data_IF_448048930488
#
_entry.id   IF_448048930488
#
_cell.length_a   1.000
_cell.length_b   1.000
_cell.length_c   1.000
_cell.angle_alpha   90.00
_cell.angle_beta   90.00
_cell.angle_gamma   90.00
#
_symmetry.space_group_name_H-M   'P 1'
#
loop_
_entity.id
_entity.type
_entity.pdbx_description
1 polymer ?
#
# COMPACT_ATOMS: atom_id res chain seq x y z
N UNK A 1 45.07 -4.25 -25.07
CA UNK A 1 44.88 -5.09 -23.56
C UNK A 1 43.71 -4.05 -22.68
N UNK A 2 42.51 -4.32 -22.24
CA UNK A 2 41.29 -3.97 -22.14
C UNK A 2 41.73 -3.88 -20.56
N UNK A 3 42.15 -3.00 -20.11
CA UNK A 3 41.88 -2.94 -18.45
C UNK A 3 39.97 -2.69 -18.16
N UNK A 4 39.54 -4.16 -17.68
CA UNK A 4 38.04 -4.25 -16.95
C UNK A 4 38.53 -3.27 -15.90
N UNK A 5 37.59 -2.32 -15.59
CA UNK A 5 37.21 -1.28 -14.75
C UNK A 5 36.27 -1.80 -14.29
N UNK A 6 36.94 -2.11 -12.90
CA UNK A 6 35.82 -3.06 -11.57
C UNK A 6 35.37 -2.41 -11.05
N UNK A 7 33.86 -2.36 -11.56
CA UNK A 7 32.56 -1.31 -10.47
C UNK A 7 33.10 -1.18 -9.14
N UNK A 8 32.67 -0.67 -8.65
CA UNK A 8 32.72 -0.47 -6.94
C UNK A 8 31.42 -1.53 -6.35
N UNK A 9 31.92 -2.41 -5.75
CA UNK A 9 30.88 -3.21 -5.25
C UNK A 9 30.59 -2.81 -3.93
N UNK A 10 29.57 -3.24 -3.29
CA UNK A 10 29.16 -2.65 -2.19
C UNK A 10 29.59 -3.59 -0.89
N UNK A 11 30.32 -4.84 -1.18
CA UNK A 11 31.16 -5.37 -0.37
C UNK A 11 32.33 -4.76 -0.40
N UNK A 12 33.03 -4.47 -1.50
CA UNK A 12 34.50 -3.60 -1.31
C UNK A 12 34.40 -2.19 -1.44
N UNK A 13 33.46 -1.25 -0.68
CA UNK A 13 33.46 -0.19 -0.04
C UNK A 13 33.43 -0.19 1.44
N UNK A 14 33.95 1.08 1.90
CA UNK A 14 34.05 1.47 3.32
C UNK A 14 32.73 1.24 3.96
N UNK A 15 32.49 0.57 5.16
CA UNK A 15 30.96 0.53 5.86
C UNK A 15 31.08 1.93 6.69
N UNK A 16 29.48 2.18 6.49
CA UNK A 16 29.39 2.88 7.59
C UNK A 16 28.76 2.59 9.34
N UNK A 17 29.41 2.73 10.13
CA UNK A 17 29.70 1.94 11.66
C UNK A 17 28.57 3.08 12.59
N UNK A 18 27.57 2.18 12.81
CA UNK A 18 26.49 2.51 13.57
C UNK A 18 27.00 2.16 15.24
N UNK A 19 27.27 3.20 15.88
CA UNK A 19 27.80 2.65 17.32
C UNK A 19 26.06 2.85 17.91
N UNK A 20 25.21 1.91 18.58
CA UNK A 20 24.05 1.95 19.22
C UNK A 20 24.45 1.17 21.02
N UNK A 21 23.64 1.64 22.09
CA UNK A 21 23.24 0.55 23.14
C UNK A 21 22.84 -0.50 22.68
N UNK A 22 22.46 -1.69 23.48
CA UNK A 22 21.36 -2.61 22.81
C UNK A 22 19.85 -2.42 23.07
N UNK A 23 19.55 -1.56 23.86
CA UNK A 23 18.31 -1.25 23.65
C UNK A 23 17.94 -0.81 21.86
N UNK A 24 18.99 0.16 21.70
CA UNK A 24 18.91 1.01 20.26
C UNK A 24 18.79 0.03 19.55
N UNK A 25 19.84 -1.04 19.50
CA UNK A 25 19.77 -1.67 18.48
C UNK A 25 19.06 -3.31 18.60
N UNK A 26 18.46 -3.20 19.64
CA UNK A 26 17.26 -4.20 19.47
C UNK A 26 15.71 -3.49 18.53
N UNK A 27 15.59 -2.26 18.83
CA UNK A 27 14.75 -1.35 18.42
C UNK A 27 14.81 -0.98 17.08
N UNK A 28 15.96 -1.28 16.26
CA UNK A 28 16.96 -0.65 14.94
C UNK A 28 16.56 -2.29 14.46
N UNK A 29 17.04 -3.09 14.69
CA UNK A 29 16.35 -4.51 14.19
C UNK A 29 14.93 -5.26 14.12
N UNK A 30 14.07 -4.54 14.85
CA UNK A 30 12.26 -4.73 15.12
C UNK A 30 12.29 -4.22 14.15
N UNK A 31 12.38 -2.91 13.96
CA UNK A 31 11.98 -1.95 12.35
C UNK A 31 12.59 -2.33 11.61
N UNK A 32 13.77 -3.44 11.44
CA UNK A 32 14.23 -3.59 10.31
C UNK A 32 13.56 -4.65 9.66
N UNK A 33 13.04 -5.88 10.64
CA UNK A 33 12.17 -6.93 10.49
C UNK A 33 10.80 -6.38 10.39
N UNK A 34 10.02 -5.48 10.55
CA UNK A 34 8.84 -4.93 10.34
C UNK A 34 8.81 -4.30 8.90
N UNK A 35 10.17 -3.85 8.53
CA UNK A 35 10.22 -3.37 6.91
C UNK A 35 10.82 -4.28 5.97
N UNK A 36 10.98 -5.89 6.58
CA UNK A 36 11.04 -6.65 5.94
C UNK A 36 12.80 -6.57 5.24
N UNK A 37 13.62 -5.72 5.85
CA UNK A 37 15.15 -5.57 5.78
C UNK A 37 15.85 -6.17 6.43
N UNK A 38 17.25 -6.46 6.44
CA UNK A 38 18.28 -6.68 6.96
C UNK A 38 18.49 -4.95 7.92
N UNK A 39 18.92 -5.27 8.95
CA UNK A 39 19.25 -3.75 9.81
C UNK A 39 20.18 -2.85 9.10
N UNK A 40 21.15 -3.36 8.37
CA UNK A 40 21.87 -2.81 7.23
C UNK A 40 21.25 -2.10 6.03
N UNK A 41 20.59 -2.83 5.76
CA UNK A 41 19.52 -2.34 4.72
C UNK A 41 18.54 -1.24 5.23
N UNK A 42 17.73 -1.55 5.77
CA UNK A 42 17.17 -0.48 6.27
C UNK A 42 17.63 0.62 7.03
N UNK A 43 18.74 0.61 7.84
CA UNK A 43 19.33 2.16 8.14
C UNK A 43 19.71 2.54 6.73
N UNK A 44 20.65 2.08 5.24
CA UNK A 44 21.16 2.63 4.81
C UNK A 44 19.67 3.41 3.98
N UNK A 45 18.05 2.43 3.35
CA UNK A 45 17.45 3.12 3.14
C UNK A 45 16.88 4.21 3.81
N UNK A 46 16.88 4.15 4.98
CA UNK A 46 16.29 5.66 6.19
C UNK A 46 17.30 6.80 5.50
N UNK A 47 18.65 5.95 5.68
CA UNK A 47 19.75 7.21 5.73
C UNK A 47 19.62 7.91 4.12
N UNK A 48 19.05 7.22 3.15
CA UNK A 48 19.07 7.69 1.95
C UNK A 48 17.62 8.21 1.47
N UNK A 49 16.88 8.54 2.80
CA UNK A 49 15.36 9.25 2.37
C UNK A 49 14.48 8.19 2.05
N UNK A 50 14.63 7.05 2.36
CA UNK A 50 13.17 6.29 2.38
C UNK A 50 12.31 5.90 3.33
N UNK A 51 11.48 6.83 3.60
CA UNK A 51 10.55 6.42 4.89
C UNK A 51 10.23 5.18 4.67
N UNK A 52 10.56 4.30 5.79
CA UNK A 52 9.84 3.03 6.19
C UNK A 52 8.25 3.29 6.27
N UNK A 53 7.69 2.87 5.15
CA UNK A 53 6.24 2.81 5.89
C UNK A 53 6.14 1.43 5.93
N UNK A 54 5.69 1.08 7.35
CA UNK A 54 5.72 -0.07 7.91
C UNK A 54 4.86 -1.37 6.93
N UNK A 55 4.76 -2.15 7.24
CA UNK A 55 4.15 -3.12 6.56
C UNK A 55 3.22 -3.52 6.84
N UNK A 56 2.65 -2.99 8.46
CA UNK A 56 1.14 -2.62 8.92
C UNK A 56 0.51 -2.21 7.93
N UNK A 57 0.81 -0.89 7.29
CA UNK A 57 0.61 -0.13 6.10
C UNK A 57 0.24 -0.63 4.76
N UNK A 58 0.91 -1.58 4.33
CA UNK A 58 0.58 -2.06 3.36
C UNK A 58 -0.42 -3.61 3.55
N UNK A 59 -0.62 -4.06 4.59
CA UNK A 59 -1.54 -4.67 5.15
C UNK A 59 -2.46 -4.41 5.08
N UNK A 60 -2.93 -3.46 5.86
CA UNK A 60 -4.07 -3.00 5.99
C UNK A 60 -4.50 -2.44 4.25
N UNK A 61 -3.90 -1.82 3.79
CA UNK A 61 -4.32 -1.06 2.66
C UNK A 61 -4.62 -2.48 1.77
N UNK A 62 -4.12 -3.31 1.70
CA UNK A 62 -4.49 -4.80 1.14
C UNK A 62 -5.92 -5.27 1.19
N UNK A 63 -6.39 -4.99 2.01
CA UNK A 63 -7.61 -5.41 3.21
C UNK A 63 -8.73 -4.71 3.19
N UNK A 64 -8.48 -3.00 3.02
CA UNK A 64 -9.06 -1.92 2.72
C UNK A 64 -9.49 -2.40 0.76
N UNK A 65 -8.60 -2.59 -0.05
CA UNK A 65 -8.51 -2.55 -1.42
C UNK A 65 -9.57 -3.83 -1.91
N UNK A 66 -9.62 -5.29 -1.18
CA UNK A 66 -10.25 -6.48 -0.80
C UNK A 66 -11.59 -5.88 -0.46
N UNK A 67 -12.37 -5.35 0.42
CA UNK A 67 -13.33 -4.56 0.67
C UNK A 67 -14.02 -4.26 -0.66
N UNK A 68 -13.44 -3.34 -1.10
CA UNK A 68 -13.56 -2.12 -2.12
C UNK A 68 -14.33 -3.01 -3.28
N UNK A 69 -13.71 -4.21 -3.60
CA UNK A 69 -13.75 -5.51 -4.80
C UNK A 69 -14.99 -6.35 -4.14
N UNK A 70 -15.21 -6.46 -3.07
CA UNK A 70 -16.42 -7.10 -2.68
C UNK A 70 -17.49 -6.24 -3.18
N UNK A 71 -17.84 -4.97 -2.64
CA UNK A 71 -18.68 -3.81 -2.95
C UNK A 71 -18.99 -3.74 -3.89
N UNK A 72 -18.06 -3.68 -4.72
CA UNK A 72 -17.88 -3.35 -6.55
C UNK A 72 -18.99 -4.60 -6.99
N UNK A 73 -18.81 -6.21 -6.79
CA UNK A 73 -19.56 -7.21 -6.83
C UNK A 73 -20.78 -7.53 -6.57
N UNK A 74 -21.08 -6.95 -5.52
CA UNK A 74 -22.54 -6.42 -4.38
C UNK A 74 -23.27 -5.35 -5.74
N UNK A 75 -22.90 -4.47 -5.63
CA UNK A 75 -23.29 -3.31 -6.82
C UNK A 75 -24.02 -4.02 -8.29
N UNK A 76 -22.69 -4.72 -8.55
CA UNK A 76 -23.13 -5.72 -10.08
C UNK A 76 -24.29 -6.61 -9.53
N UNK A 77 -23.99 -6.90 -8.55
CA UNK A 77 -25.63 -8.29 -8.35
C UNK A 77 -26.35 -7.48 -8.11
N UNK A 78 -26.76 -6.10 -7.18
CA UNK A 78 -27.52 -5.53 -6.97
C UNK A 78 -28.40 -4.73 -8.23
N UNK A 79 -27.92 -3.93 -9.21
CA UNK A 79 -27.93 -3.71 -10.63
C UNK A 79 -28.88 -5.29 -11.39
N UNK A 80 -27.96 -6.38 -11.11
CA UNK A 80 -28.97 -7.51 -11.99
C UNK A 80 -30.40 -8.32 -11.64
N UNK A 81 -29.97 -7.61 -10.45
CA UNK A 81 -31.50 -8.07 -9.33
C UNK A 81 -32.59 -7.18 -9.66
N UNK A 82 -32.33 -6.17 -9.79
CA UNK A 82 -32.92 -4.50 -10.09
C UNK A 82 -33.46 -5.20 -12.08
N UNK A 83 -32.81 -5.41 -12.09
CA UNK A 83 -32.80 -5.74 -14.09
C UNK A 83 -33.78 -6.41 -14.07
N UNK A 84 -33.94 -7.41 -13.08
CA UNK A 84 -34.98 -8.58 -13.57
C UNK A 84 -36.05 -8.91 -12.58
N UNK A 85 -36.60 -7.70 -11.84
CA UNK A 85 -37.02 -8.24 -10.65
C UNK A 85 -38.42 -7.60 -10.33
N UNK A 86 -39.81 -8.02 -10.23
CA UNK A 86 -40.62 -7.17 -10.40
C UNK A 86 -41.15 -7.03 -8.66
N UNK A 87 -40.39 -7.40 -7.74
CA UNK A 87 -40.49 -7.17 -6.31
C UNK A 87 -40.24 -6.12 -5.84
N UNK A 88 -39.38 -5.12 -6.71
CA UNK A 88 -38.98 -3.72 -6.34
C UNK A 88 -39.54 -2.73 -7.17
N UNK A 89 -40.73 -3.39 -7.65
CA UNK A 89 -41.49 -2.11 -8.61
C UNK A 89 -42.03 -1.21 -7.70
N UNK A 90 -42.04 -0.78 -6.29
CA UNK A 90 -42.11 0.23 -5.32
C UNK A 90 -41.24 1.12 -5.29
N UNK A 91 -40.02 1.21 -5.26
CA UNK A 91 -38.70 1.47 -4.98
C UNK A 91 -38.12 2.20 -6.37
N UNK A 92 -38.54 3.46 -7.12
CA UNK A 92 -38.34 4.07 -7.97
C UNK A 92 -36.37 3.58 -8.40
N UNK A 93 -36.90 3.06 -9.42
CA UNK A 93 -35.09 2.54 -10.00
C UNK A 93 -34.12 3.90 -10.08
N UNK A 94 -34.85 5.00 -10.31
CA UNK A 94 -34.22 6.24 -9.94
C UNK A 94 -33.23 6.25 -8.49
N UNK A 95 -33.87 5.96 -7.66
CA UNK A 95 -33.21 6.26 -5.79
C UNK A 95 -32.38 5.07 -5.58
N UNK A 96 -32.28 3.68 -6.20
CA UNK A 96 -31.37 2.54 -6.05
C UNK A 96 -30.04 2.79 -7.40
N UNK A 97 -30.33 3.66 -8.31
CA UNK A 97 -29.20 4.00 -8.81
C UNK A 97 -28.26 4.83 -8.31
N UNK A 98 -29.06 5.92 -8.09
CA UNK A 98 -28.61 6.71 -6.88
C UNK A 98 -27.53 6.47 -5.91
N UNK A 99 -28.63 6.04 -5.17
CA UNK A 99 -27.40 5.01 -4.06
C UNK A 99 -26.55 3.55 -4.58
N UNK A 100 -26.59 3.29 -5.58
CA UNK A 100 -25.39 2.75 -6.10
C UNK A 100 -24.73 3.39 -6.81
N UNK A 101 -24.64 4.41 -7.43
CA UNK A 101 -23.51 5.89 -7.91
C UNK A 101 -22.95 6.42 -6.78
N UNK A 102 -23.58 6.50 -5.73
CA UNK A 102 -22.66 6.85 -4.22
C UNK A 102 -22.20 6.03 -3.69
N UNK A 103 -22.14 4.80 -3.51
CA UNK A 103 -21.35 3.61 -3.23
C UNK A 103 -20.27 3.83 -4.42
N UNK A 104 -20.38 3.55 -5.72
CA UNK A 104 -19.47 3.83 -7.02
C UNK A 104 -18.39 4.83 -6.25
N UNK A 105 -19.18 6.45 -6.19
CA UNK A 105 -18.12 7.22 -6.27
C UNK A 105 -17.28 7.43 -4.48
N UNK A 106 -17.78 6.36 -3.62
CA UNK A 106 -17.04 6.25 -2.20
C UNK A 106 -16.35 5.07 -2.97
N UNK A 107 -16.33 4.22 -3.44
CA UNK A 107 -15.23 3.10 -4.10
C UNK A 107 -14.14 3.61 -4.14
N UNK A 108 -14.13 4.77 -5.25
CA UNK A 108 -13.38 5.26 -6.21
C UNK A 108 -12.25 6.00 -5.48
N UNK A 109 -12.98 7.29 -4.40
CA UNK A 109 -12.48 7.78 -3.17
C UNK A 109 -11.70 7.18 -2.49
N UNK A 110 -12.19 6.55 -1.87
CA UNK A 110 -11.16 5.26 -0.98
C UNK A 110 -10.10 4.29 -1.98
N UNK A 111 -10.16 3.77 -3.38
CA UNK A 111 -9.05 3.93 -3.85
C UNK A 111 -8.20 4.40 -4.47
N UNK A 112 -7.80 5.89 -4.44
CA UNK A 112 -7.42 6.78 -4.55
C UNK A 112 -6.51 7.03 -3.63
N UNK A 113 -7.75 7.26 -2.26
CA UNK A 113 -6.36 7.42 -0.82
C UNK A 113 -5.77 6.15 -0.71
N UNK A 114 -6.16 4.79 -1.20
CA UNK A 114 -5.09 3.75 -1.01
C UNK A 114 -4.21 3.97 -1.88
N UNK A 115 -4.21 4.35 -3.21
CA UNK A 115 -3.14 4.38 -4.38
C UNK A 115 -1.60 5.69 -3.50
N UNK A 116 -2.75 6.84 -3.11
CA UNK A 116 -1.56 7.77 -2.10
C UNK A 116 -0.57 6.80 -1.29
N UNK A 117 -1.46 6.07 -0.33
CA UNK A 117 -0.73 5.59 0.93
C UNK A 117 0.13 4.32 0.36
N UNK A 118 0.15 4.43 -1.17
CA UNK A 118 1.25 2.83 -1.84
C UNK A 118 2.34 3.74 -2.25
N UNK A 119 1.71 4.47 -3.03
CA UNK A 119 2.75 5.40 -3.96
C UNK A 119 3.46 6.34 -2.93
N UNK A 120 4.93 6.04 -2.95
CA UNK A 120 5.64 6.61 -2.41
C UNK A 120 5.56 7.85 -2.64
N UNK A 121 5.34 9.35 -1.45
CA UNK A 121 5.76 10.85 -2.29
C UNK A 121 7.26 10.81 -2.89
N UNK A 122 7.37 10.99 -3.67
CA UNK A 122 8.10 10.99 -4.24
C UNK A 122 7.66 12.88 -4.55
N UNK A 123 8.44 14.02 -4.42
CA UNK A 123 8.26 15.37 -4.25
C UNK A 123 8.17 16.14 -3.07
N UNK A 124 8.12 16.57 -2.23
CA UNK A 124 9.23 17.66 -2.26
C UNK A 124 10.63 17.41 -1.04
#
# INVERSE_FOLDING_TARGET
METSENKPTRKGSNPIKVYCLPEERAAIETNARRAGHSASTYLRLVGQGYQVRGVTDAEQVRELVRVNGDLGRLGGLLKLWLTNDARVAGVGANTILAVLGRIEATQEQMSLLMESILRPKAES
#
